data_IF_614861280278
#
_entry.id   IF_614861280278
#
_cell.length_a   1.000
_cell.length_b   1.000
_cell.length_c   1.000
_cell.angle_alpha   90.00
_cell.angle_beta   90.00
_cell.angle_gamma   90.00
#
_symmetry.space_group_name_H-M   'P 1'
#
loop_
_entity.id
_entity.type
_entity.pdbx_description
1 polymer ?
#
# COMPACT_ATOMS: atom_id res chain seq x y z
N UNK A 1 2.30 -4.77 7.13
CA UNK A 1 2.33 -4.03 5.86
C UNK A 1 3.08 -3.05 6.27
N UNK A 2 4.08 -2.22 5.34
CA UNK A 2 4.77 -0.77 5.56
C UNK A 2 3.54 0.29 5.33
N UNK A 3 3.00 -0.16 4.21
CA UNK A 3 2.00 0.95 3.96
C UNK A 3 1.02 1.12 4.89
N UNK A 4 0.41 0.13 5.41
CA UNK A 4 -0.46 0.12 6.64
C UNK A 4 0.29 0.98 8.05
N UNK A 5 1.35 0.62 8.45
CA UNK A 5 1.93 0.93 9.28
C UNK A 5 2.18 2.78 8.98
N UNK A 6 2.63 2.88 8.23
CA UNK A 6 2.61 4.56 7.43
C UNK A 6 1.36 4.75 7.81
N UNK A 7 0.06 4.10 7.12
CA UNK A 7 -1.03 4.86 7.28
C UNK A 7 -1.07 5.38 8.82
N UNK A 8 -1.15 4.55 9.81
CA UNK A 8 -1.50 4.37 10.96
C UNK A 8 -0.42 5.53 11.66
N UNK A 9 0.97 5.85 11.07
CA UNK A 9 1.61 6.99 11.34
C UNK A 9 1.41 8.85 10.98
N UNK A 10 0.51 8.30 9.58
CA UNK A 10 -0.09 9.64 8.95
C UNK A 10 -1.22 10.15 10.05
N UNK A 11 -2.24 9.35 10.18
CA UNK A 11 -3.42 9.14 10.84
C UNK A 11 -3.54 10.55 11.83
N UNK A 12 -2.24 10.27 12.75
CA UNK A 12 -2.21 10.93 13.85
C UNK A 12 -2.67 12.64 13.74
N UNK A 13 -2.33 13.08 12.43
CA UNK A 13 -2.25 14.46 12.32
C UNK A 13 -3.23 14.68 10.62
N UNK A 14 -3.57 13.50 10.29
CA UNK A 14 -3.96 14.12 8.70
C UNK A 14 -5.33 12.70 8.49
N UNK A 15 -6.23 13.19 7.86
CA UNK A 15 -7.73 12.47 7.68
C UNK A 15 -6.82 11.22 6.53
N UNK A 16 -6.97 10.20 6.46
CA UNK A 16 -6.11 9.02 6.28
C UNK A 16 -7.00 7.89 5.55
N UNK A 17 -7.03 7.27 4.24
CA UNK A 17 -7.36 6.24 4.00
C UNK A 17 -6.70 5.37 3.53
N UNK A 18 -6.58 4.13 3.86
CA UNK A 18 -5.91 2.85 3.57
C UNK A 18 -6.15 1.70 2.70
N UNK A 19 -5.86 1.70 1.56
CA UNK A 19 -6.49 0.68 0.44
C UNK A 19 -5.83 -0.79 0.11
N UNK A 20 -6.40 -1.90 1.26
CA UNK A 20 -5.85 -2.95 0.25
C UNK A 20 -6.16 -3.71 -1.19
N UNK A 21 -5.13 -2.84 -2.26
CA UNK A 21 -5.35 -3.71 -3.65
C UNK A 21 -4.77 -4.56 -4.01
N UNK A 22 -4.20 -5.67 -3.27
CA UNK A 22 -4.05 -7.04 -2.95
C UNK A 22 -4.87 -7.98 -2.72
N UNK A 23 -5.79 -7.90 -3.91
CA UNK A 23 -6.86 -8.64 -3.58
C UNK A 23 -6.75 -10.18 -3.86
N UNK A 24 -5.84 -10.61 -4.07
CA UNK A 24 -5.05 -11.93 -4.24
C UNK A 24 -4.89 -12.80 -3.28
N UNK A 25 -3.85 -11.82 -2.80
CA UNK A 25 -3.28 -12.25 -0.92
C UNK A 25 -3.36 -10.95 0.05
N UNK A 26 -4.88 -11.18 0.42
CA UNK A 26 -5.27 -10.11 1.54
C UNK A 26 -4.41 -10.27 2.92
N UNK A 27 -3.66 -9.41 3.26
CA UNK A 27 -2.73 -9.35 4.18
C UNK A 27 -3.83 -9.20 5.75
N UNK A 28 -4.42 -7.75 5.42
CA UNK A 28 -4.77 -7.03 6.67
C UNK A 28 -6.22 -7.91 6.83
N UNK A 29 -7.37 -8.36 5.69
CA UNK A 29 -8.19 -9.38 6.39
C UNK A 29 -7.94 -10.54 7.24
N UNK A 30 -6.58 -10.76 6.84
CA UNK A 30 -6.33 -12.36 7.67
C UNK A 30 -5.48 -12.14 8.16
N UNK A 31 -4.76 -10.91 8.97
CA UNK A 31 -3.81 -11.05 10.21
C UNK A 31 -4.52 -10.30 11.49
N UNK A 32 -4.94 -9.01 10.66
CA UNK A 32 -5.59 -8.31 11.98
C UNK A 32 -6.80 -7.77 12.62
N UNK A 33 -7.91 -8.50 11.65
CA UNK A 33 -9.14 -8.18 12.48
C UNK A 33 -10.05 -9.68 11.57
N UNK A 34 -10.45 -10.04 13.19
CA UNK A 34 -12.01 -10.67 12.68
C UNK A 34 -13.37 -9.69 12.74
N UNK A 35 -13.36 -9.76 11.51
CA UNK A 35 -15.01 -9.37 11.13
C UNK A 35 -16.14 -10.02 11.41
N UNK A 36 -17.31 -9.66 12.10
CA UNK A 36 -18.34 -10.83 12.61
C UNK A 36 -19.54 -10.87 10.99
N UNK A 37 -19.32 -10.06 9.74
CA UNK A 37 -19.94 -9.73 8.76
C UNK A 37 -19.10 -9.78 7.68
N UNK A 38 -20.37 -10.08 6.56
CA UNK A 38 -19.51 -10.23 5.09
C UNK A 38 -18.70 -8.71 4.75
N UNK A 39 -17.55 -9.06 4.58
CA UNK A 39 -16.79 -7.67 4.45
C UNK A 39 -16.90 -7.40 3.03
N UNK A 40 -17.27 -5.93 2.76
CA UNK A 40 -17.23 -5.47 1.48
C UNK A 40 -16.06 -4.81 1.45
N UNK A 41 -15.88 -4.45 0.35
CA UNK A 41 -14.27 -4.18 0.13
C UNK A 41 -13.94 -3.63 -1.44
N UNK A 42 -12.73 -3.39 -1.86
CA UNK A 42 -12.47 -2.89 -3.19
C UNK A 42 -12.86 -3.82 -3.92
N UNK A 43 -12.82 -5.01 -4.21
CA UNK A 43 -13.46 -5.96 -4.98
C UNK A 43 -14.62 -6.01 -5.68
N UNK A 44 -15.69 -5.94 -4.52
CA UNK A 44 -17.06 -5.74 -4.79
C UNK A 44 -17.47 -3.75 -5.07
N UNK A 45 -17.01 -3.06 -4.78
CA UNK A 45 -16.71 -1.52 -5.51
C UNK A 45 -16.54 -1.83 -7.13
N UNK A 46 -15.22 -2.32 -6.97
CA UNK A 46 -14.81 -2.45 -8.68
C UNK A 46 -15.72 -3.29 -9.54
N UNK A 47 -16.39 -4.14 -8.74
CA UNK A 47 -16.99 -4.73 -9.86
C UNK A 47 -18.78 -4.46 -9.58
N UNK A 48 -19.10 -3.21 -8.65
CA UNK A 48 -19.97 -2.91 -8.87
C UNK A 48 -21.51 -3.30 -8.01
N UNK A 49 -20.57 -4.30 -6.87
CA UNK A 49 -21.84 -5.01 -5.85
C UNK A 49 -22.19 -4.10 -4.76
N UNK A 50 -20.82 -2.89 -4.35
CA UNK A 50 -21.36 -2.43 -3.63
C UNK A 50 -21.02 -0.78 -3.77
N UNK A 51 -21.31 0.36 -2.87
CA UNK A 51 -20.90 1.39 -2.84
C UNK A 51 -19.97 1.85 -1.98
N UNK A 52 -19.34 2.95 -2.33
CA UNK A 52 -17.95 3.45 -1.89
C UNK A 52 -18.37 3.30 -0.48
N UNK A 53 -19.02 3.61 0.21
CA UNK A 53 -19.25 4.56 1.63
C UNK A 53 -19.91 3.02 2.37
N UNK A 54 -20.27 2.12 1.85
CA UNK A 54 -20.92 1.00 2.12
C UNK A 54 -19.55 -0.51 2.76
N UNK A 55 -17.98 0.48 2.31
CA UNK A 55 -16.75 -0.34 2.11
C UNK A 55 -15.63 0.04 2.94
N UNK A 56 -15.97 1.36 3.52
CA UNK A 56 -15.22 1.66 4.44
C UNK A 56 -15.27 2.00 5.38
N UNK A 57 -14.70 1.28 6.17
CA UNK A 57 -14.39 1.17 7.44
C UNK A 57 -13.34 1.34 8.65
N UNK A 58 -13.90 2.35 9.49
CA UNK A 58 -12.99 2.83 10.65
C UNK A 58 -12.30 1.97 11.29
N UNK A 59 -10.83 1.52 11.49
CA UNK A 59 -9.93 0.36 11.93
C UNK A 59 -10.06 0.65 13.99
N UNK A 60 -10.37 -0.26 14.52
CA UNK A 60 -10.56 -0.14 15.67
C UNK A 60 -9.61 0.57 16.80
N UNK A 61 -10.20 1.93 17.19
CA UNK A 61 -8.31 2.59 18.12
C UNK A 61 -8.21 3.34 17.82
N UNK A 62 -8.37 4.16 16.06
CA UNK A 62 -7.45 4.32 15.50
C UNK A 62 -8.65 5.63 14.58
N UNK A 63 -8.02 6.95 14.20
CA UNK A 63 -8.88 7.52 13.38
C UNK A 63 -8.56 6.95 11.49
N UNK A 64 -7.96 6.12 11.87
CA UNK A 64 -7.42 5.77 10.25
C UNK A 64 -8.73 4.72 9.60
N UNK A 65 -9.50 5.68 8.41
CA UNK A 65 -10.55 4.53 7.70
C UNK A 65 -9.70 3.80 6.09
N UNK A 66 -10.45 2.45 5.98
CA UNK A 66 -9.91 1.57 5.36
C UNK A 66 -10.75 1.02 4.39
N UNK A 67 -10.38 0.53 3.08
CA UNK A 67 -10.82 -0.89 1.86
C UNK A 67 -9.84 -1.79 2.49
N UNK A 68 -10.66 -2.58 2.35
CA UNK A 68 -10.04 -3.98 2.27
C UNK A 68 -10.04 -4.85 0.93
N UNK A 69 -9.65 -5.46 0.87
CA UNK A 69 -9.62 -6.34 -0.98
C UNK A 69 -10.54 -6.68 -0.65
N UNK A 70 -12.05 -7.42 -0.30
CA UNK A 70 -12.92 -8.05 0.03
C UNK A 70 -12.65 -9.17 0.03
N UNK A 71 -14.20 -9.82 -0.43
CA UNK A 71 -14.54 -10.90 -0.22
C UNK A 71 -14.25 -12.02 -1.98
N UNK A 72 -14.73 -11.25 -2.54
CA UNK A 72 -14.55 -11.30 -4.13
C UNK A 72 -13.08 -11.11 -4.76
N UNK A 73 -12.73 -12.14 -5.39
CA UNK A 73 -11.45 -12.13 -5.62
C UNK A 73 -11.48 -12.32 -7.55
N UNK A 74 -11.28 -10.81 -7.91
CA UNK A 74 -11.37 -10.74 -9.18
C UNK A 74 -10.03 -10.89 -10.09
N UNK A 75 -9.75 -10.70 -10.62
CA UNK A 75 -8.22 -9.99 -11.52
C UNK A 75 -8.77 -8.54 -11.74
N UNK A 76 -7.97 -7.47 -11.43
CA UNK A 76 -8.39 -5.81 -11.72
C UNK A 76 -8.09 -5.76 -13.00
N UNK A 77 -7.24 -6.33 -13.86
CA UNK A 77 -6.95 -6.40 -15.23
C UNK A 77 -8.13 -6.66 -16.03
N UNK A 78 -8.83 -7.92 -15.70
CA UNK A 78 -10.37 -7.73 -16.30
C UNK A 78 -11.40 -6.63 -16.24
N UNK A 79 -11.16 -6.62 -15.48
CA UNK A 79 -12.52 -5.88 -15.07
C UNK A 79 -12.69 -3.87 -15.16
N UNK A 80 -11.68 -3.86 -14.77
CA UNK A 80 -10.96 -2.27 -14.69
C UNK A 80 -10.22 -1.58 -15.61
N UNK A 81 -10.53 -1.10 -16.04
CA UNK A 81 -9.57 0.01 -16.95
C UNK A 81 -9.36 1.53 -15.91
N UNK A 82 -7.68 1.34 -16.42
CA UNK A 82 -6.72 2.83 -15.89
C UNK A 82 -7.67 3.81 -15.48
N UNK A 83 -8.27 4.45 -16.06
CA UNK A 83 -9.50 5.74 -16.10
C UNK A 83 -10.35 5.57 -15.07
N UNK A 84 -11.00 4.23 -14.94
CA UNK A 84 -12.02 3.91 -13.79
C UNK A 84 -11.15 3.67 -12.18
N UNK A 85 -10.04 3.55 -12.39
CA UNK A 85 -8.86 3.54 -11.28
C UNK A 85 -9.02 4.96 -10.87
N UNK A 86 -8.55 5.32 -11.87
CA UNK A 86 -8.06 6.58 -11.85
C UNK A 86 -9.00 7.93 -10.99
N UNK A 87 -10.24 7.59 -11.45
CA UNK A 87 -11.81 8.69 -11.26
C UNK A 87 -12.42 8.13 -9.53
N UNK A 88 -11.79 6.63 -9.41
CA UNK A 88 -11.74 6.25 -7.70
C UNK A 88 -11.01 6.83 -7.06
N UNK A 89 -9.87 7.01 -7.43
CA UNK A 89 -9.20 7.22 -6.85
C UNK A 89 -9.07 8.93 -6.68
N UNK A 90 -9.64 10.06 -7.67
CA UNK A 90 -9.78 11.57 -7.72
C UNK A 90 -10.69 11.34 -6.92
N UNK A 91 -11.81 11.14 -6.72
CA UNK A 91 -13.25 11.04 -5.95
C UNK A 91 -12.54 11.10 -4.37
N UNK A 92 -11.68 10.20 -4.49
CA UNK A 92 -10.74 9.71 -2.71
C UNK A 92 -10.15 10.72 -2.23
N UNK A 93 -9.26 11.65 -2.79
CA UNK A 93 -8.78 12.86 -2.90
C UNK A 93 -9.37 14.05 -2.07
N UNK A 94 -10.39 13.95 -2.75
CA UNK A 94 -11.71 15.36 -2.53
C UNK A 94 -11.89 15.24 -0.66
N UNK A 95 -11.90 13.63 -0.01
CA UNK A 95 -12.02 13.74 0.92
C UNK A 95 -11.05 13.19 1.99
N UNK A 96 -10.09 13.00 1.44
CA UNK A 96 -8.62 12.61 2.67
C UNK A 96 -7.30 13.25 2.06
N UNK A 97 -6.34 13.71 2.86
CA UNK A 97 -5.29 13.76 3.04
C UNK A 97 -4.56 13.20 2.37
N UNK A 98 -4.70 12.02 2.83
CA UNK A 98 -3.82 11.10 2.17
C UNK A 98 -4.69 10.03 1.97
N UNK A 99 -4.31 9.10 0.54
CA UNK A 99 -5.16 7.63 0.33
C UNK A 99 -3.93 7.07 -0.08
N UNK A 100 -3.42 5.82 1.06
CA UNK A 100 -2.72 4.93 0.95
C UNK A 100 -2.41 3.61 -0.25
N UNK A 101 -2.18 2.99 -0.63
CA UNK A 101 -2.53 2.24 -1.71
C UNK A 101 -1.84 0.97 -1.06
N UNK A 102 -2.02 0.08 -1.08
CA UNK A 102 -1.56 -1.23 -0.77
C UNK A 102 -1.29 -2.66 -1.97
N UNK A 103 -0.33 -2.03 -2.67
CA UNK A 103 -0.42 -2.78 -4.14
C UNK A 103 0.26 -4.26 -3.97
N UNK A 104 -0.27 -5.50 -5.10
CA UNK A 104 -0.11 -6.52 -4.91
C UNK A 104 1.50 -6.33 -5.54
N UNK A 105 2.83 -7.81 -5.40
CA UNK A 105 4.10 -7.03 -6.02
C UNK A 105 3.95 -7.53 -7.65
N UNK A 106 5.02 -6.42 -8.26
CA UNK A 106 5.15 -6.01 -9.37
C UNK A 106 5.18 -6.86 -10.49
N UNK A 107 5.58 -8.38 -9.93
CA UNK A 107 5.84 -9.94 -10.34
C UNK A 107 4.92 -10.11 -9.87
N UNK A 108 4.19 -11.35 -9.98
CA UNK A 108 3.93 -11.17 -11.93
C UNK A 108 2.42 -10.61 -11.89
N UNK A 109 2.19 -9.97 -11.74
CA UNK A 109 0.59 -9.20 -12.46
C UNK A 109 0.32 -7.94 -12.33
N UNK A 110 -0.63 -7.38 -13.99
CA UNK A 110 -0.15 -6.43 -14.49
C UNK A 110 -1.50 -5.52 -13.35
N UNK A 111 -1.65 -5.61 -12.37
CA UNK A 111 -3.25 -5.01 -11.76
C UNK A 111 -1.90 -3.68 -10.86
N UNK A 112 -0.88 -4.15 -10.46
CA UNK A 112 0.41 -3.10 -9.93
C UNK A 112 0.66 -2.42 -10.87
N UNK A 113 0.70 -2.32 -12.13
CA UNK A 113 0.75 -1.11 -13.16
C UNK A 113 -0.45 -0.43 -13.64
N UNK A 114 -1.27 -0.86 -13.58
CA UNK A 114 -2.96 0.21 -13.58
C UNK A 114 -2.40 1.02 -12.45
N UNK A 115 -2.96 0.51 -11.40
CA UNK A 115 -2.35 1.42 -10.05
C UNK A 115 -0.97 2.33 -9.67
N UNK A 116 -0.07 1.84 -10.56
CA UNK A 116 1.11 3.04 -10.27
C UNK A 116 1.00 4.12 -11.53
N UNK A 117 0.37 3.65 -12.65
CA UNK A 117 0.12 4.82 -13.51
C UNK A 117 -1.26 5.88 -12.75
N UNK A 118 -1.94 5.48 -11.77
CA UNK A 118 -3.75 6.04 -11.39
C UNK A 118 -2.62 7.17 -10.07
N UNK A 119 -1.83 6.57 -9.36
CA UNK A 119 -1.18 7.35 -8.05
C UNK A 119 -0.40 8.73 -8.00
N UNK A 120 0.03 9.92 -7.57
CA UNK A 120 0.82 10.63 -7.46
C UNK A 120 1.90 10.10 -7.04
N UNK A 121 2.09 9.46 -6.29
CA UNK A 121 3.79 8.96 -5.93
C UNK A 121 3.88 7.34 -5.41
N UNK A 122 5.18 6.52 -6.14
CA UNK A 122 5.20 5.24 -6.34
C UNK A 122 6.47 5.16 -5.46
N UNK A 123 6.10 4.47 -4.28
CA UNK A 123 7.26 3.54 -3.58
C UNK A 123 7.57 2.33 -3.49
N UNK A 124 8.39 1.99 -3.95
CA UNK A 124 9.40 0.44 -4.04
C UNK A 124 9.70 0.10 -2.59
N UNK A 125 8.96 -1.47 -2.62
CA UNK A 125 9.98 -1.76 -1.28
C UNK A 125 10.49 -2.82 -1.68
N UNK A 126 11.81 -3.08 -1.11
CA UNK A 126 12.60 -4.41 -1.40
C UNK A 126 13.07 -4.96 0.05
N UNK A 127 13.79 -5.80 0.21
CA UNK A 127 14.21 -6.63 1.44
C UNK A 127 15.11 -7.00 0.69
N UNK A 128 16.06 -6.20 2.07
CA UNK A 128 17.60 -6.53 2.67
C UNK A 128 18.28 -7.70 1.64
N UNK A 129 19.32 -8.51 1.15
CA UNK A 129 19.30 -9.78 0.94
C UNK A 129 18.35 -10.91 0.50
N UNK A 130 17.44 -10.41 0.35
CA UNK A 130 16.62 -11.19 -0.46
C UNK A 130 16.01 -11.13 -1.47
N UNK A 131 15.82 -9.66 -1.68
CA UNK A 131 15.17 -9.21 -3.45
C UNK A 131 16.44 -9.04 -4.12
N UNK A 132 16.50 -10.20 -5.27
CA UNK A 132 17.88 -10.33 -6.08
C UNK A 132 17.99 -8.45 -6.89
N UNK A 133 18.42 -8.20 -7.20
CA UNK A 133 19.13 -7.18 -7.95
C UNK A 133 18.09 -7.37 -9.61
N UNK A 134 18.61 -8.44 -10.06
CA UNK A 134 17.74 -8.79 -11.26
C UNK A 134 16.28 -8.61 -11.39
N UNK A 135 15.46 -9.26 -10.31
CA UNK A 135 14.35 -8.72 -10.30
C UNK A 135 13.63 -7.51 -10.03
N UNK A 136 14.50 -6.84 -9.00
CA UNK A 136 14.46 -5.33 -8.77
C UNK A 136 14.07 -4.54 -10.07
N UNK A 137 15.31 -4.64 -11.13
CA UNK A 137 16.00 -4.00 -12.02
C UNK A 137 14.79 -4.34 -13.18
N UNK A 138 14.41 -5.33 -13.00
CA UNK A 138 13.35 -5.98 -14.25
C UNK A 138 12.20 -5.61 -13.47
N UNK A 139 11.34 -5.27 -12.48
CA UNK A 139 10.37 -4.97 -11.74
C UNK A 139 10.21 -2.70 -12.04
N UNK A 140 11.64 -2.42 -12.05
CA UNK A 140 11.37 -1.12 -12.27
C UNK A 140 11.32 -0.66 -13.35
N UNK A 141 11.68 -1.76 -14.56
CA UNK A 141 12.08 -1.70 -15.75
C UNK A 141 10.72 -1.75 -16.27
N UNK A 142 10.02 -2.69 -16.04
CA UNK A 142 8.37 -2.25 -16.06
C UNK A 142 7.38 -1.28 -15.78
N UNK A 143 7.57 -1.01 -14.79
CA UNK A 143 7.15 0.42 -14.44
C UNK A 143 7.18 1.33 -15.04
N UNK A 144 8.42 1.93 -15.72
CA UNK A 144 9.35 2.90 -16.58
C UNK A 144 8.57 3.04 -18.03
N UNK A 145 8.22 1.20 -18.24
CA UNK A 145 7.25 1.36 -19.43
C UNK A 145 6.71 1.47 -19.86
N UNK A 146 5.92 1.76 -18.94
CA UNK A 146 4.03 2.48 -18.68
C UNK A 146 4.10 3.78 -18.37
N UNK A 147 5.25 4.49 -18.08
CA UNK A 147 5.44 5.69 -18.83
C UNK A 147 5.65 6.51 -16.98
N UNK A 148 5.73 5.74 -16.03
CA UNK A 148 5.50 6.05 -14.93
C UNK A 148 6.99 5.98 -14.10
N UNK A 149 7.57 6.26 -13.33
CA UNK A 149 8.76 7.04 -12.50
C UNK A 149 8.63 6.21 -10.66
N UNK A 150 9.19 6.00 -10.21
CA UNK A 150 9.06 5.28 -8.65
C UNK A 150 9.81 6.62 -8.48
N UNK A 151 9.00 6.95 -7.18
CA UNK A 151 9.39 8.11 -6.20
C UNK A 151 10.34 7.87 -5.37
N UNK A 152 10.46 6.71 -5.05
CA UNK A 152 11.42 6.17 -3.58
C UNK A 152 11.52 4.83 -3.38
N UNK A 153 12.61 4.11 -2.78
CA UNK A 153 12.49 3.12 -2.59
C UNK A 153 12.70 2.67 -1.42
N UNK A 154 12.01 2.08 -0.40
CA UNK A 154 11.92 1.56 0.94
C UNK A 154 12.75 -0.07 1.07
N UNK A 155 13.80 0.16 1.93
CA UNK A 155 14.90 -0.85 1.91
C UNK A 155 14.30 -1.38 3.73
N UNK A 156 13.90 -2.87 3.36
CA UNK A 156 13.36 -3.60 4.70
C UNK A 156 14.07 -4.46 5.23
N UNK A 157 13.68 -5.14 6.11
CA UNK A 157 14.92 -6.34 6.75
C UNK A 157 16.77 -6.00 6.89
N UNK A 158 16.18 -4.42 6.91
CA UNK A 158 18.02 -4.55 7.07
C UNK A 158 18.38 -4.46 8.64
N UNK A 159 19.75 -5.66 8.37
CA UNK A 159 20.11 -5.69 9.38
C UNK A 159 21.66 -4.94 9.60
N UNK A 160 20.76 -3.76 10.68
CA UNK A 160 21.96 -3.16 11.05
C UNK A 160 23.10 -3.28 12.34
N UNK A 161 23.20 -4.83 12.25
CA UNK A 161 24.33 -5.43 12.89
C UNK A 161 25.36 -5.61 12.45
N UNK A 162 25.67 -5.49 10.91
CA UNK A 162 26.42 -6.04 10.15
C UNK A 162 27.13 -4.86 9.42
N UNK A 163 26.28 -3.31 9.59
CA UNK A 163 27.15 -2.08 8.80
C UNK A 163 26.84 -1.31 9.77
N UNK A 164 28.68 -1.39 9.60
CA UNK A 164 29.26 -0.13 10.83
C UNK A 164 28.64 1.63 10.68
N UNK A 165 28.23 1.53 9.34
CA UNK A 165 27.67 2.78 8.95
C UNK A 165 26.14 3.15 9.97
N UNK A 166 25.60 2.10 10.26
CA UNK A 166 24.20 2.18 10.51
C UNK A 166 23.80 2.20 11.79
N UNK A 167 24.98 1.22 12.74
CA UNK A 167 24.99 1.35 14.14
C UNK A 167 25.97 2.40 14.56
N UNK A 168 26.65 3.41 13.89
CA UNK A 168 26.94 4.71 14.16
C UNK A 168 25.65 5.45 14.22
N UNK A 169 25.12 5.56 13.33
CA UNK A 169 23.58 6.60 13.28
C UNK A 169 22.97 6.31 13.85
N UNK A 170 22.45 4.72 14.32
CA UNK A 170 21.37 4.62 15.42
C UNK A 170 21.89 5.07 16.72
N UNK A 171 22.99 4.79 16.99
CA UNK A 171 23.59 5.32 18.38
C UNK A 171 23.06 6.49 18.49
N UNK A 172 23.95 7.62 17.69
CA UNK A 172 23.53 8.87 17.80
C UNK A 172 22.43 9.38 17.52
N UNK A 173 21.30 8.82 17.13
CA UNK A 173 20.01 8.86 17.22
C UNK A 173 19.30 8.73 18.88
N UNK A 174 19.54 7.94 18.90
CA UNK A 174 18.78 6.97 20.19
C UNK A 174 19.47 8.25 21.49
N UNK A 175 20.64 8.49 21.26
CA UNK A 175 20.94 9.43 22.28
C UNK A 175 20.59 11.02 22.45
N UNK A 176 19.81 11.14 21.23
CA UNK A 176 19.19 12.11 20.59
C UNK A 176 17.80 12.39 21.29
N UNK A 177 16.89 11.25 21.71
CA UNK A 177 15.60 10.94 21.99
C UNK A 177 15.54 10.25 23.19
N UNK A 178 16.28 9.99 23.97
CA UNK A 178 16.26 9.44 25.25
C UNK A 178 16.73 10.57 26.54
N UNK A 179 17.69 12.16 26.06
CA UNK A 179 17.73 13.07 26.96
C UNK A 179 16.61 14.43 26.89
N UNK A 180 15.58 13.95 26.36
CA UNK A 180 14.15 14.95 26.58
C UNK A 180 13.29 14.43 27.86
#
# INVERSE_FOLDING_TARGET
TYAFNLALSLEKSSKVLFIEADIRRPSVLNGFYQFDKQILGLGEIISGFANLNDAIFKVPGTELDIITSGEKRFDMSDIVSKDQIKKFLDVLKLEYDYVIVDSPPVQPVSDTLILTQSVDYNLFVIRSEETRTASFMSSIKKIQNVGVNVNGIIINDLDTSKDSYYSYYYSYSSDYYTKN
#
